data_IF_773257770446
#
_entry.id   IF_773257770446
#
_cell.length_a   1.000
_cell.length_b   1.000
_cell.length_c   1.000
_cell.angle_alpha   90.00
_cell.angle_beta   90.00
_cell.angle_gamma   90.00
#
_symmetry.space_group_name_H-M   'P 1'
#
loop_
_entity.id
_entity.type
_entity.pdbx_description
1 polymer ?
#
# COMPACT_ATOMS: atom_id res chain seq x y z
N UNK A 1 23.19 1.15 3.97
CA UNK A 1 22.92 0.56 5.12
C UNK A 1 22.29 1.15 6.02
N UNK A 2 21.05 0.85 6.48
CA UNK A 2 20.33 1.70 7.15
C UNK A 2 19.89 0.67 8.45
N UNK A 3 20.22 0.21 9.17
CA UNK A 3 19.67 -0.55 10.28
C UNK A 3 18.77 0.11 10.97
N UNK A 4 17.50 -0.65 10.82
CA UNK A 4 16.46 -0.28 11.34
C UNK A 4 16.07 -0.99 12.59
N UNK A 5 15.94 -0.38 13.87
CA UNK A 5 15.56 -1.20 15.06
C UNK A 5 14.36 -2.12 14.88
N UNK A 6 14.60 -3.36 14.83
CA UNK A 6 13.55 -4.48 14.85
C UNK A 6 12.35 -4.15 15.42
N UNK A 7 11.95 -3.10 16.53
CA UNK A 7 11.61 -2.68 17.44
C UNK A 7 10.23 -1.78 17.02
N UNK A 8 10.89 -0.99 15.70
CA UNK A 8 10.30 -0.10 15.23
C UNK A 8 8.98 -0.45 14.26
N UNK A 9 8.21 -0.35 13.74
CA UNK A 9 7.17 -0.58 12.85
C UNK A 9 7.56 0.08 11.27
N UNK A 10 7.95 -0.59 10.01
CA UNK A 10 8.76 0.11 9.00
C UNK A 10 7.81 0.75 8.26
N UNK A 11 7.70 2.23 8.80
CA UNK A 11 6.64 3.14 8.42
C UNK A 11 7.50 4.22 7.68
N UNK A 12 7.04 4.32 6.30
CA UNK A 12 7.48 4.98 5.41
C UNK A 12 6.63 6.37 4.94
N UNK A 13 7.03 7.38 4.53
CA UNK A 13 6.60 8.43 3.64
C UNK A 13 6.59 8.59 2.05
N UNK A 14 5.20 7.91 1.67
CA UNK A 14 5.16 7.68 0.13
C UNK A 14 4.25 8.87 -0.52
N UNK A 15 4.80 9.49 -1.68
CA UNK A 15 3.59 10.52 -2.09
C UNK A 15 2.60 9.53 -2.84
N UNK A 16 1.35 9.52 -2.27
CA UNK A 16 0.49 8.54 -2.93
C UNK A 16 -0.34 10.02 -3.64
N UNK A 17 -0.33 9.78 -5.36
CA UNK A 17 -0.88 10.71 -5.90
C UNK A 17 -1.15 11.95 -5.73
N UNK A 18 0.25 12.76 -5.15
CA UNK A 18 0.92 13.85 -5.19
C UNK A 18 0.61 14.22 -3.60
N UNK A 19 -0.24 13.56 -2.56
CA UNK A 19 -0.07 13.31 -1.65
C UNK A 19 0.69 12.58 -0.09
N UNK A 20 1.21 13.08 0.86
CA UNK A 20 2.19 12.51 1.27
C UNK A 20 1.38 11.77 2.31
N UNK A 21 1.73 10.72 2.16
CA UNK A 21 1.09 9.31 3.23
C UNK A 21 1.81 8.37 3.97
N UNK A 22 1.39 8.49 5.52
CA UNK A 22 2.18 7.32 5.84
C UNK A 22 1.93 6.00 5.43
N UNK A 23 2.71 5.15 5.21
CA UNK A 23 2.61 3.94 4.73
C UNK A 23 3.49 2.86 5.28
N UNK A 24 3.21 1.70 5.48
CA UNK A 24 3.80 0.70 6.46
C UNK A 24 4.38 -0.34 5.35
N UNK A 25 5.52 -0.85 5.31
CA UNK A 25 5.68 -1.86 4.51
C UNK A 25 5.79 -2.99 5.10
N UNK A 26 4.51 -4.07 4.43
CA UNK A 26 4.49 -5.19 4.77
C UNK A 26 4.84 -6.56 3.57
N UNK A 27 5.71 -6.89 4.28
CA UNK A 27 6.13 -8.42 3.10
C UNK A 27 5.41 -9.35 3.20
N UNK A 28 4.49 -9.51 4.26
CA UNK A 28 3.34 -10.78 4.07
C UNK A 28 2.53 -10.08 3.38
N UNK A 29 1.97 -9.02 2.53
CA UNK A 29 1.15 -8.54 1.72
C UNK A 29 1.55 -8.72 0.52
N UNK A 30 0.65 -9.43 -0.47
CA UNK A 30 0.83 -9.40 -1.75
C UNK A 30 0.58 -7.92 -2.91
N UNK A 31 -0.43 -7.37 -2.36
CA UNK A 31 -0.72 -6.21 -3.05
C UNK A 31 -0.95 -5.33 -2.05
N UNK A 32 -0.46 -3.94 -2.55
CA UNK A 32 -0.74 -2.39 -1.62
C UNK A 32 -2.35 -2.49 -1.59
N UNK A 33 -2.58 -1.89 0.13
CA UNK A 33 -3.85 -1.32 0.14
C UNK A 33 -3.88 -0.08 1.18
N UNK A 34 -4.52 0.60 0.61
CA UNK A 34 -4.67 2.09 1.46
C UNK A 34 -5.82 2.21 1.81
N UNK A 35 -6.46 2.85 2.54
CA UNK A 35 -8.00 3.05 3.36
C UNK A 35 -8.68 4.18 2.36
N UNK A 36 -9.61 3.50 2.46
CA UNK A 36 -10.57 4.61 1.83
C UNK A 36 -10.63 5.94 1.42
N UNK A 37 -10.50 6.57 2.75
CA UNK A 37 -10.08 8.02 2.84
C UNK A 37 -9.23 8.68 1.84
N UNK A 38 -7.67 7.71 1.66
CA UNK A 38 -6.88 8.32 0.70
C UNK A 38 -7.04 7.72 -0.43
N UNK A 39 -8.21 7.15 -1.49
CA UNK A 39 -8.89 6.88 -2.39
C UNK A 39 -10.00 7.38 -3.21
N UNK A 40 -10.28 8.52 -2.07
CA UNK A 40 -11.66 9.22 -2.31
C UNK A 40 -12.13 9.76 -3.42
N UNK A 41 -10.95 10.51 -3.75
CA UNK A 41 -10.96 11.23 -4.94
C UNK A 41 -10.70 10.25 -6.56
N UNK A 42 -10.00 8.70 -6.35
CA UNK A 42 -9.64 8.25 -7.50
C UNK A 42 -10.88 7.41 -8.11
N UNK A 43 -10.58 6.64 -9.05
CA UNK A 43 -11.67 6.11 -9.97
C UNK A 43 -11.50 4.21 -9.39
N UNK A 44 -12.38 4.12 -8.96
CA UNK A 44 -12.24 2.53 -8.78
C UNK A 44 -12.72 1.73 -9.36
N UNK A 45 -12.02 1.05 -9.90
CA UNK A 45 -11.89 -0.49 -11.11
C UNK A 45 -13.87 -1.39 -10.23
N UNK A 46 -14.04 -1.74 -10.95
CA UNK A 46 -15.55 -2.86 -10.63
C UNK A 46 -15.07 -4.32 -10.19
N UNK A 47 -13.72 -4.29 -10.22
CA UNK A 47 -12.83 -5.48 -9.84
C UNK A 47 -12.77 -5.66 -8.31
N UNK A 48 -12.94 -6.58 -7.95
CA UNK A 48 -13.12 -6.74 -6.07
C UNK A 48 -12.30 -8.06 -5.76
N UNK A 49 -11.70 -8.39 -4.68
CA UNK A 49 -10.90 -9.61 -4.57
C UNK A 49 -11.60 -9.77 -2.61
N UNK A 50 -11.34 -10.44 -2.36
CA UNK A 50 -11.89 -11.03 -0.55
C UNK A 50 -10.77 -11.47 -0.29
N UNK A 51 -9.81 -10.98 0.67
CA UNK A 51 -8.98 -10.70 1.46
C UNK A 51 -8.85 -11.41 2.75
N UNK A 52 -8.17 -11.41 3.48
CA UNK A 52 -8.30 -11.73 4.90
C UNK A 52 -6.89 -10.74 5.45
N UNK A 53 -6.88 -9.95 6.09
CA UNK A 53 -5.88 -8.81 6.46
C UNK A 53 -5.47 -8.86 7.79
N UNK A 54 -5.11 -8.14 8.36
CA UNK A 54 -4.30 -7.54 9.87
C UNK A 54 -5.45 -8.45 10.55
N UNK A 55 -6.60 -7.71 10.54
CA UNK A 55 -7.77 -8.10 11.68
C UNK A 55 -8.34 -9.49 11.82
N UNK A 56 -7.39 -10.33 10.72
CA UNK A 56 -7.86 -12.07 10.74
C UNK A 56 -9.45 -12.34 9.98
N UNK A 57 -9.91 -11.49 9.91
CA UNK A 57 -11.57 -11.30 9.33
C UNK A 57 -11.56 -11.06 8.04
N UNK A 58 -12.11 -12.13 6.91
CA UNK A 58 -12.80 -11.70 5.86
C UNK A 58 -13.28 -10.24 5.42
N UNK A 59 -12.74 -9.94 4.09
CA UNK A 59 -13.18 -8.31 4.20
C UNK A 59 -13.04 -8.54 2.14
N UNK A 60 -13.82 -7.50 1.59
CA UNK A 60 -13.69 -7.07 0.31
C UNK A 60 -13.11 -6.08 0.01
N UNK A 61 -12.03 -6.17 -0.58
CA UNK A 61 -11.25 -4.88 -1.48
C UNK A 61 -11.26 -4.98 -2.80
N UNK A 62 -11.78 -3.38 -2.86
CA UNK A 62 -11.97 -3.10 -4.45
C UNK A 62 -10.41 -2.85 -5.07
N UNK A 63 -10.32 -2.91 -6.54
CA UNK A 63 -8.84 -2.60 -6.99
C UNK A 63 -9.66 -0.98 -7.16
N UNK A 64 -8.22 -0.09 -7.15
CA UNK A 64 -8.51 1.00 -7.83
C UNK A 64 -7.55 1.74 -9.48
N UNK A 65 -7.83 2.50 -9.72
CA UNK A 65 -7.02 2.53 -11.03
C UNK A 65 -4.90 2.52 -10.85
N UNK A 66 -4.33 2.33 -11.68
CA UNK A 66 -3.10 2.32 -11.45
C UNK A 66 -2.99 3.50 -10.78
N UNK A 67 -2.19 3.82 -9.60
CA UNK A 67 -2.06 4.89 -9.31
C UNK A 67 -0.48 5.29 -8.92
N UNK A 68 0.01 6.46 -8.94
CA UNK A 68 1.76 6.79 -9.24
C UNK A 68 1.98 6.99 -7.28
N UNK A 69 3.23 6.18 -6.98
CA UNK A 69 3.83 6.08 -5.76
C UNK A 69 5.18 6.43 -6.14
N UNK A 70 5.42 7.53 -4.98
CA UNK A 70 6.91 8.34 -5.14
C UNK A 70 7.47 8.01 -4.06
N UNK A 71 8.21 7.56 -3.76
CA UNK A 71 9.36 7.66 -2.43
C UNK A 71 10.72 8.02 -2.67
N UNK A 72 11.12 8.80 -2.46
CA UNK A 72 12.05 9.86 -2.82
C UNK A 72 12.44 10.18 -4.09
N UNK A 73 12.95 9.95 -5.29
CA UNK A 73 13.32 9.91 -6.02
C UNK A 73 12.70 8.75 -6.94
N UNK A 74 12.35 8.01 -6.25
CA UNK A 74 11.62 6.62 -7.42
C UNK A 74 10.14 6.98 -7.19
N UNK A 75 9.61 6.47 -8.65
CA UNK A 75 8.12 6.63 -8.97
C UNK A 75 7.72 5.38 -9.67
N UNK A 76 6.69 4.81 -8.61
CA UNK A 76 6.04 3.28 -9.61
C UNK A 76 5.10 3.79 -9.86
N UNK A 77 4.03 2.78 -10.69
CA UNK A 77 2.58 2.89 -11.00
C UNK A 77 2.59 1.43 -10.68
N UNK A 78 1.17 1.35 -10.20
CA UNK A 78 0.94 0.16 -9.48
C UNK A 78 -0.80 0.26 -9.50
N UNK A 79 -1.34 -1.00 -9.48
CA UNK A 79 -2.87 -1.08 -8.98
C UNK A 79 -2.76 -1.28 -7.32
N UNK A 80 -3.92 -0.74 -6.71
CA UNK A 80 -3.72 -0.83 -5.07
C UNK A 80 -4.85 -1.33 -4.56
N UNK A 81 -5.21 -1.78 -3.44
CA UNK A 81 -6.50 -1.92 -3.24
C UNK A 81 -7.14 -1.16 -1.93
N UNK A 82 -8.25 -0.41 -2.38
CA UNK A 82 -9.13 -0.03 -1.16
C UNK A 82 -9.89 -0.98 -0.26
N UNK A 83 -9.79 -0.72 1.05
CA UNK A 83 -10.54 -1.82 2.00
C UNK A 83 -11.06 -1.08 3.02
N UNK A 84 -11.83 -0.72 3.17
CA UNK A 84 -12.86 -0.26 4.70
C UNK A 84 -12.15 -0.59 5.84
N UNK A 85 -11.64 -1.73 6.50
CA UNK A 85 -11.28 -2.48 7.72
C UNK A 85 -9.64 -2.38 7.63
N UNK A 86 -9.05 -1.73 6.93
CA UNK A 86 -7.33 -1.75 7.40
C UNK A 86 -6.95 -0.36 7.74
N UNK A 87 -6.23 -0.77 9.05
CA UNK A 87 -6.47 0.20 10.05
C UNK A 87 -4.93 0.84 9.72
N UNK A 88 -4.03 0.64 8.87
CA UNK A 88 -3.18 1.14 8.14
C UNK A 88 -3.27 1.33 6.85
N UNK A 89 -2.32 1.61 6.10
CA UNK A 89 -2.10 2.11 4.83
C UNK A 89 -0.75 1.04 4.46
N UNK A 90 -0.51 0.18 3.87
CA UNK A 90 0.87 -0.47 3.32
C UNK A 90 1.13 -0.69 2.27
N UNK A 91 2.34 -1.22 2.10
CA UNK A 91 3.09 -1.10 0.73
C UNK A 91 3.22 -3.20 0.81
N UNK A 92 2.73 -3.65 -0.19
CA UNK A 92 3.02 -5.03 -0.35
C UNK A 92 4.16 -5.46 -0.98
N UNK A 93 4.74 -6.62 -1.06
CA UNK A 93 5.63 -7.13 -1.68
C UNK A 93 5.99 -7.17 -3.45
N UNK A 94 4.38 -6.64 -4.19
CA UNK A 94 4.77 -6.36 -5.41
C UNK A 94 5.25 -4.98 -5.45
N UNK A 95 4.77 -4.08 -4.92
CA UNK A 95 5.37 -2.74 -5.05
C UNK A 95 6.73 -2.63 -4.48
N UNK A 96 7.40 -3.76 -3.49
CA UNK A 96 8.96 -3.65 -3.17
C UNK A 96 9.57 -4.41 -4.09
N UNK A 97 9.19 -5.51 -4.81
CA UNK A 97 9.69 -6.23 -5.81
C UNK A 97 9.78 -5.07 -7.13
N UNK A 98 8.83 -3.90 -7.37
CA UNK A 98 8.78 -3.14 -8.79
C UNK A 98 9.82 -2.13 -8.70
N UNK A 99 10.09 -1.90 -7.19
CA UNK A 99 11.00 -0.89 -6.52
C UNK A 99 12.57 -1.31 -6.53
N UNK A 100 12.77 -2.61 -6.43
CA UNK A 100 14.25 -3.20 -6.82
C UNK A 100 14.94 -2.96 -5.44
N UNK A 101 13.61 -2.61 -3.98
CA UNK A 101 13.99 -2.55 -2.63
C UNK A 101 14.70 -3.40 -2.20
N UNK A 102 16.08 -3.89 -2.48
CA UNK A 102 16.24 -4.88 -1.48
C UNK A 102 16.27 -4.15 0.33
N UNK A 103 15.51 -4.89 1.10
CA UNK A 103 15.35 -5.17 2.42
C UNK A 103 16.71 -5.48 3.11
#
# INVERSE_FOLDING_TARGET
MTTRDSEQEPIIQVSFEGQLTPIMIDTGATYPCVQSQCASNLPKFAKFIKTVGLLGRPQVARFIAPVSLKMGIREIVLTTLVAKRTPINFLGSDALLKQELKL
#
